data_IF_666546504226
#
_entry.id   IF_666546504226
#
_cell.length_a   1.000
_cell.length_b   1.000
_cell.length_c   1.000
_cell.angle_alpha   90.00
_cell.angle_beta   90.00
_cell.angle_gamma   90.00
#
_symmetry.space_group_name_H-M   'P 1'
#
loop_
_entity.id
_entity.type
_entity.pdbx_description
1 polymer ?
#
# COMPACT_ATOMS: atom_id res chain seq x y z
N UNK A 1 -9.61 -0.93 16.48
CA UNK A 1 -8.11 -0.07 15.99
C UNK A 1 -8.01 1.07 16.64
N UNK A 2 -7.41 1.93 17.03
CA UNK A 2 -7.35 3.57 16.86
C UNK A 2 -7.19 3.82 15.34
N UNK A 3 -7.61 4.87 15.34
CA UNK A 3 -6.86 5.34 13.77
C UNK A 3 -5.68 5.99 14.32
N UNK A 4 -4.56 5.49 13.38
CA UNK A 4 -3.44 5.78 13.88
C UNK A 4 -2.67 7.00 12.94
N UNK A 5 -2.12 7.56 13.68
CA UNK A 5 -1.76 8.73 12.85
C UNK A 5 -0.75 8.43 11.85
N UNK A 6 -0.05 7.05 11.66
CA UNK A 6 0.59 7.11 10.89
C UNK A 6 0.26 5.55 9.38
N UNK A 7 -1.14 5.89 9.83
CA UNK A 7 -2.59 5.71 8.33
C UNK A 7 -2.21 7.10 7.41
N UNK A 8 -2.04 6.15 5.92
CA UNK A 8 -2.08 7.27 5.23
C UNK A 8 -3.22 8.09 4.44
N UNK A 9 -4.29 6.96 4.37
CA UNK A 9 -6.03 7.49 4.49
C UNK A 9 -6.08 8.82 5.43
N UNK A 10 -5.82 8.66 6.55
CA UNK A 10 -5.83 9.58 7.87
C UNK A 10 -4.79 10.57 7.15
N UNK A 11 -3.45 10.70 6.99
CA UNK A 11 -3.09 11.69 6.43
C UNK A 11 -3.97 12.65 5.33
N UNK A 12 -3.94 11.94 3.93
CA UNK A 12 -5.23 11.74 3.24
C UNK A 12 -6.35 12.83 3.54
N UNK A 13 -6.93 12.57 4.42
CA UNK A 13 -7.76 12.84 5.22
C UNK A 13 -7.83 14.50 5.71
N UNK A 14 -6.37 14.37 6.35
CA UNK A 14 -6.14 16.07 7.13
C UNK A 14 -5.44 16.81 5.62
N UNK A 15 -4.91 16.42 4.65
CA UNK A 15 -4.49 17.43 4.18
C UNK A 15 -5.20 18.06 3.27
N UNK A 16 -6.44 16.98 2.35
CA UNK A 16 -7.70 17.24 1.56
C UNK A 16 -8.89 18.56 2.27
N UNK A 17 -8.66 18.02 3.30
CA UNK A 17 -9.68 18.75 4.50
C UNK A 17 -9.75 20.08 4.64
N UNK A 18 -7.96 20.13 4.72
CA UNK A 18 -7.29 21.68 4.87
C UNK A 18 -6.76 22.75 3.52
N UNK A 19 -7.14 21.74 2.03
CA UNK A 19 -6.90 22.56 0.81
C UNK A 19 -6.57 23.69 0.56
N UNK A 20 -7.56 24.84 1.10
CA UNK A 20 -7.20 26.05 1.20
C UNK A 20 -5.92 26.79 2.07
N UNK A 21 -5.59 26.24 3.27
CA UNK A 21 -4.39 26.52 3.79
C UNK A 21 -3.46 26.79 2.99
N UNK A 22 -2.50 27.45 3.37
CA UNK A 22 -1.41 28.27 2.58
C UNK A 22 0.01 26.66 2.75
N UNK A 23 -0.12 26.37 4.19
CA UNK A 23 0.52 25.14 4.54
C UNK A 23 0.45 24.29 3.78
N UNK A 24 -0.93 23.65 3.69
CA UNK A 24 -1.51 23.09 3.13
C UNK A 24 -0.62 22.65 1.39
N UNK A 25 -1.34 23.98 0.87
CA UNK A 25 -0.82 24.28 -0.69
C UNK A 25 0.57 23.78 -0.66
N UNK A 26 1.66 24.73 0.13
CA UNK A 26 2.96 23.81 -0.34
C UNK A 26 3.50 22.96 0.18
N UNK A 27 2.98 21.96 1.07
CA UNK A 27 2.96 20.48 0.79
C UNK A 27 2.57 19.78 -0.12
N UNK A 28 1.19 20.26 -0.60
CA UNK A 28 0.53 20.10 -1.82
C UNK A 28 1.84 19.85 -2.89
N UNK A 29 2.43 20.95 -3.22
CA UNK A 29 3.47 21.52 -4.19
C UNK A 29 4.54 20.59 -4.26
N UNK A 30 5.11 20.14 -3.04
CA UNK A 30 6.32 19.61 -2.82
C UNK A 30 5.72 18.06 -2.85
N UNK A 31 4.89 17.67 -2.58
CA UNK A 31 4.39 16.02 -3.36
C UNK A 31 4.04 15.97 -5.20
N UNK A 32 3.55 16.80 -5.34
CA UNK A 32 3.42 17.19 -7.03
C UNK A 32 4.31 16.86 -7.65
N UNK A 33 5.49 17.70 -6.94
CA UNK A 33 7.07 17.48 -7.72
C UNK A 33 7.65 16.60 -7.49
N UNK A 34 7.49 15.72 -6.61
CA UNK A 34 7.85 14.04 -6.44
C UNK A 34 7.19 13.07 -6.79
N UNK A 35 6.26 13.49 -7.02
CA UNK A 35 5.34 12.53 -7.97
C UNK A 35 5.96 12.45 -9.23
N UNK A 36 5.87 13.89 -10.03
CA UNK A 36 6.49 13.89 -11.17
C UNK A 36 7.81 13.25 -11.50
N UNK A 37 8.70 13.73 -10.62
CA UNK A 37 10.07 13.40 -10.38
C UNK A 37 10.02 11.89 -10.63
N UNK A 38 9.05 10.60 -9.62
CA UNK A 38 8.87 9.63 -9.79
C UNK A 38 8.33 9.18 -10.74
N UNK A 39 7.76 9.58 -11.19
CA UNK A 39 6.44 8.96 -12.66
C UNK A 39 6.25 9.62 -13.74
N UNK A 40 6.53 10.95 -14.03
CA UNK A 40 6.92 11.37 -14.99
C UNK A 40 5.29 11.96 -15.47
N UNK A 41 4.41 11.76 -14.93
CA UNK A 41 3.61 12.60 -15.59
C UNK A 41 2.28 11.34 -16.16
N UNK A 42 2.61 9.76 -17.00
CA UNK A 42 1.85 9.38 -17.93
C UNK A 42 0.86 8.42 -17.12
N UNK A 43 1.12 7.79 -16.06
CA UNK A 43 0.25 7.22 -15.39
C UNK A 43 0.73 6.90 -13.73
N UNK A 44 0.35 8.03 -13.01
CA UNK A 44 0.38 8.33 -11.56
C UNK A 44 -0.21 7.25 -10.91
N UNK A 45 0.54 6.02 -10.22
CA UNK A 45 0.04 5.02 -9.31
C UNK A 45 -0.73 5.88 -7.78
N UNK A 46 -2.15 4.94 -7.76
CA UNK A 46 -2.89 5.46 -6.27
C UNK A 46 -3.01 6.71 -6.22
N UNK A 47 -3.54 6.99 -7.58
CA UNK A 47 -4.01 8.63 -7.25
C UNK A 47 -6.00 8.24 -6.80
N UNK A 48 -6.38 9.16 -5.83
CA UNK A 48 -7.60 9.12 -5.15
C UNK A 48 -8.39 9.34 -6.31
N UNK A 49 -8.69 10.91 -6.47
CA UNK A 49 -9.71 12.08 -7.54
C UNK A 49 -8.85 12.53 -8.58
N UNK A 50 -9.55 13.26 -9.27
CA UNK A 50 -8.59 14.27 -10.29
C UNK A 50 -8.07 15.52 -9.60
N UNK A 51 -9.24 15.94 -8.86
CA UNK A 51 -9.16 16.79 -8.17
C UNK A 51 -8.21 16.98 -7.24
N UNK A 52 -7.02 15.78 -6.91
CA UNK A 52 -6.07 15.59 -6.20
C UNK A 52 -5.23 14.67 -6.81
N UNK A 53 -4.77 15.23 -7.43
CA UNK A 53 -3.16 14.26 -8.62
C UNK A 53 -1.96 14.17 -8.02
N UNK A 54 -1.93 13.71 -6.25
CA UNK A 54 -0.99 13.09 -5.70
C UNK A 54 -1.43 11.54 -5.68
N UNK A 55 -0.12 10.70 -5.54
CA UNK A 55 -0.26 9.36 -5.05
C UNK A 55 -0.56 9.66 -3.78
N UNK A 56 -1.56 8.90 -3.55
CA UNK A 56 -1.68 8.74 -1.55
C UNK A 56 -0.66 8.19 -0.91
N UNK A 57 0.07 7.28 -1.56
CA UNK A 57 1.21 6.60 -0.95
C UNK A 57 2.38 7.82 -0.63
N UNK A 58 2.40 8.32 -1.29
CA UNK A 58 3.33 9.61 -0.70
C UNK A 58 2.94 10.26 0.28
N UNK A 59 1.91 10.18 0.81
CA UNK A 59 1.89 10.80 2.17
C UNK A 59 2.44 10.18 3.59
N UNK A 60 2.91 8.72 3.26
CA UNK A 60 3.62 8.02 4.11
C UNK A 60 5.27 8.95 3.76
N UNK A 61 5.27 9.54 5.45
CA UNK A 61 7.07 10.12 4.54
C UNK A 61 7.88 9.14 5.20
N UNK A 62 7.98 8.05 5.91
CA UNK A 62 8.79 7.21 5.61
C UNK A 62 8.78 6.49 4.14
N UNK A 63 7.50 6.23 3.27
CA UNK A 63 7.61 5.58 2.16
C UNK A 63 8.36 6.70 0.76
N UNK A 64 7.82 7.74 1.48
CA UNK A 64 8.33 9.19 0.42
C UNK A 64 9.91 9.23 0.03
N UNK A 65 10.05 9.10 2.05
CA UNK A 65 11.65 9.11 1.80
C UNK A 65 12.77 8.70 1.13
N UNK A 66 12.36 6.90 1.00
CA UNK A 66 12.20 5.74 0.72
C UNK A 66 12.56 5.90 -0.90
N UNK A 67 11.29 6.47 -1.43
CA UNK A 67 11.49 6.37 -2.91
C UNK A 67 12.09 7.44 -3.55
N UNK A 68 12.40 8.65 -2.46
CA UNK A 68 12.91 9.65 -2.81
C UNK A 68 15.07 9.34 -2.91
N UNK A 69 14.91 8.80 -2.11
CA UNK A 69 16.59 8.42 -1.93
C UNK A 69 16.42 7.16 -3.05
N UNK A 70 16.04 6.39 -3.08
CA UNK A 70 15.96 4.78 -3.98
C UNK A 70 17.00 4.08 -3.08
N UNK A 71 16.77 3.98 -1.49
CA UNK A 71 17.69 3.34 -0.97
C UNK A 71 17.30 1.55 -1.34
N UNK A 72 17.85 0.95 -1.34
CA UNK A 72 17.41 -0.66 -1.94
C UNK A 72 16.86 -0.65 -3.07
N UNK A 73 17.04 -0.31 -4.17
CA UNK A 73 16.37 0.10 -5.19
C UNK A 73 14.57 0.12 -4.91
N UNK A 74 14.40 0.94 -3.86
CA UNK A 74 13.28 1.14 -3.60
C UNK A 74 11.75 1.41 -4.36
N UNK A 75 12.39 2.21 -5.71
CA UNK A 75 11.54 2.50 -6.19
C UNK A 75 10.86 1.06 -7.49
N UNK A 76 12.10 0.35 -7.85
CA UNK A 76 11.84 -0.96 -8.33
C UNK A 76 10.92 -1.63 -7.44
N UNK A 77 11.28 -1.68 -6.31
CA UNK A 77 10.70 -2.62 -5.34
C UNK A 77 9.09 -2.49 -4.95
N UNK A 78 8.72 -1.19 -4.89
CA UNK A 78 7.38 -0.35 -4.96
C UNK A 78 6.62 -0.67 -6.08
N UNK A 79 7.50 -0.50 -7.50
CA UNK A 79 7.10 -0.76 -8.78
C UNK A 79 6.52 -2.45 -8.82
N UNK A 80 7.23 -3.44 -8.52
CA UNK A 80 7.03 -4.56 -7.82
C UNK A 80 6.48 -5.15 -7.32
N UNK A 81 5.84 -4.92 -6.27
CA UNK A 81 4.97 -4.61 -5.03
C UNK A 81 3.45 -4.43 -5.55
N UNK A 82 3.70 -3.01 -6.03
CA UNK A 82 1.98 -2.60 -6.66
C UNK A 82 1.86 -2.71 -8.23
N UNK A 83 2.71 -3.72 -8.59
CA UNK A 83 1.67 -4.63 -9.94
C UNK A 83 0.66 -5.14 -9.85
N UNK A 84 -0.54 -5.00 -10.58
CA UNK A 84 -1.73 -5.36 -10.61
C UNK A 84 -1.95 -6.89 -9.97
N UNK A 85 -0.94 -7.68 -10.71
CA UNK A 85 -0.91 -9.25 -10.32
C UNK A 85 -0.71 -9.50 -9.21
N UNK A 86 0.17 -8.64 -8.62
CA UNK A 86 1.27 -8.73 -6.83
C UNK A 86 0.69 -8.73 -6.14
N UNK A 87 -0.43 -7.59 -6.32
CA UNK A 87 -1.81 -6.72 -5.94
C UNK A 87 -3.01 -7.86 -5.56
N UNK A 88 -3.26 -8.39 -6.72
CA UNK A 88 -4.78 -9.46 -6.61
C UNK A 88 -3.89 -10.87 -5.85
N UNK A 89 -2.51 -11.19 -5.48
CA UNK A 89 -2.03 -12.67 -4.98
C UNK A 89 -2.40 -12.00 -3.53
N UNK A 90 -1.88 -10.19 -3.42
CA UNK A 90 -1.53 -10.37 -1.76
C UNK A 90 -3.46 -10.02 -1.41
N UNK A 91 -4.22 -9.80 -2.01
CA UNK A 91 -5.89 -10.04 -1.39
C UNK A 91 -6.14 -11.04 -1.40
N UNK A 92 -5.74 -11.87 -2.79
CA UNK A 92 -6.47 -13.33 -2.69
C UNK A 92 -6.03 -14.38 -1.06
N UNK A 93 -4.65 -14.04 -1.18
CA UNK A 93 -3.90 -14.69 0.24
C UNK A 93 -4.81 -14.02 1.34
N UNK A 94 -4.85 -12.66 1.54
CA UNK A 94 -5.78 -12.36 2.14
C UNK A 94 -6.94 -12.91 2.72
N UNK A 95 -8.11 -12.81 1.65
CA UNK A 95 -9.32 -13.34 1.54
C UNK A 95 -9.12 -15.10 1.84
N UNK A 96 -7.84 -15.58 2.10
CA UNK A 96 -7.58 -17.19 2.95
C UNK A 96 -7.28 -17.31 3.71
N UNK A 97 -7.64 -15.80 4.47
CA UNK A 97 -7.05 -15.86 5.87
C UNK A 97 -5.51 -16.09 6.29
N UNK A 98 -4.69 -15.99 5.15
CA UNK A 98 -3.33 -15.88 5.00
C UNK A 98 -2.80 -14.57 5.21
N UNK A 99 -1.21 -14.34 5.71
CA UNK A 99 -0.50 -12.93 5.35
C UNK A 99 -0.89 -12.90 4.02
N UNK A 100 -0.82 -11.29 3.81
CA UNK A 100 -0.24 -11.13 2.22
C UNK A 100 1.29 -11.27 2.21
N UNK A 101 2.39 -10.84 2.76
CA UNK A 101 3.25 -11.26 1.99
C UNK A 101 3.86 -12.70 2.35
N UNK A 102 2.37 -13.63 2.63
CA UNK A 102 2.75 -15.24 2.35
C UNK A 102 3.08 -15.38 1.13
N UNK A 103 1.94 -14.76 0.22
CA UNK A 103 2.08 -14.95 -1.34
C UNK A 103 3.12 -14.06 -2.04
N UNK A 104 3.82 -13.12 -1.54
CA UNK A 104 5.03 -12.65 -2.16
C UNK A 104 6.22 -13.17 -1.58
N UNK A 105 6.57 -13.80 -0.81
CA UNK A 105 7.92 -14.50 -0.24
C UNK A 105 8.57 -15.31 -1.55
N UNK A 106 7.53 -16.16 -2.50
CA UNK A 106 8.02 -17.11 -3.62
C UNK A 106 8.56 -16.10 -4.85
N UNK A 107 7.40 -14.72 -4.93
CA UNK A 107 8.05 -13.92 -5.74
C UNK A 107 8.59 -13.10 -6.02
N UNK A 108 9.02 -12.52 -4.51
CA UNK A 108 10.38 -12.43 -4.17
C UNK A 108 11.62 -12.65 -4.42
N UNK A 109 11.99 -13.73 -3.89
CA UNK A 109 13.36 -15.16 -4.03
C UNK A 109 13.43 -15.00 -5.76
N UNK A 110 12.19 -15.26 -6.78
CA UNK A 110 12.40 -15.07 -7.78
C UNK A 110 12.47 -14.36 -9.13
N UNK A 111 11.62 -12.85 -8.60
CA UNK A 111 12.14 -11.63 -9.47
C UNK A 111 12.91 -10.66 -8.88
N UNK A 112 12.95 -10.55 -7.74
CA UNK A 112 13.88 -9.76 -6.87
C UNK A 112 14.81 -10.11 -5.82
N UNK A 113 16.03 -10.36 -6.98
CA UNK A 113 17.60 -10.84 -6.51
C UNK A 113 18.31 -10.08 -5.59
N UNK A 114 17.68 -8.60 -6.11
CA UNK A 114 18.58 -7.79 -5.50
C UNK A 114 18.23 -7.29 -4.00
N UNK A 115 19.08 -7.90 -2.85
CA UNK A 115 18.94 -8.01 -1.60
C UNK A 115 20.20 -7.33 -0.81
N UNK A 116 20.02 -6.62 0.22
CA UNK A 116 21.58 -6.92 0.98
C UNK A 116 22.07 -8.22 1.44
N UNK A 117 23.13 -8.40 1.39
CA UNK A 117 23.97 -9.25 1.68
C UNK A 117 24.34 -9.42 3.20
N UNK A 118 24.26 -8.93 4.09
CA UNK A 118 24.66 -8.29 5.21
C UNK A 118 23.16 -8.90 6.32
N UNK A 119 23.37 -9.38 7.56
CA UNK A 119 22.46 -9.57 8.33
C UNK A 119 21.26 -8.69 8.65
N UNK A 120 21.96 -7.26 8.67
CA UNK A 120 20.87 -5.82 9.61
C UNK A 120 20.02 -5.11 8.12
N UNK A 121 20.97 -5.21 7.11
CA UNK A 121 20.81 -4.92 6.17
C UNK A 121 19.28 -5.52 5.72
N UNK A 122 19.61 -7.39 5.58
CA UNK A 122 18.61 -8.06 5.08
C UNK A 122 17.19 -8.18 6.14
N UNK A 123 17.27 -7.59 7.41
CA UNK A 123 16.09 -7.44 8.04
C UNK A 123 15.81 -6.38 7.81
N UNK A 124 16.63 -5.10 7.91
CA UNK A 124 15.64 -3.75 7.29
C UNK A 124 15.12 -3.92 6.09
N UNK A 125 15.23 -4.40 4.99
CA UNK A 125 14.68 -5.06 3.60
C UNK A 125 13.44 -5.71 3.90
N UNK A 126 13.34 -6.07 5.18
CA UNK A 126 11.95 -7.34 5.07
C UNK A 126 11.29 -5.92 5.95
N UNK A 127 11.68 -5.51 6.49
CA UNK A 127 10.88 -4.27 6.85
C UNK A 127 10.43 -3.61 6.18
N UNK A 128 10.87 -3.01 5.80
CA UNK A 128 10.32 -2.22 4.31
C UNK A 128 9.69 -2.79 3.39
N UNK A 129 9.34 -3.69 2.82
CA UNK A 129 8.62 -5.26 2.11
C UNK A 129 7.64 -4.92 3.03
N UNK A 130 7.61 -4.94 4.11
CA UNK A 130 6.27 -5.37 5.22
C UNK A 130 5.49 -4.07 5.11
N UNK A 131 6.30 -2.57 5.04
CA UNK A 131 5.66 -1.48 5.24
C UNK A 131 5.13 -0.71 3.53
N UNK A 132 5.95 -1.62 3.12
CA UNK A 132 5.05 -1.31 2.01
C UNK A 132 4.04 -2.44 1.48
N UNK A 133 4.03 -3.56 1.74
CA UNK A 133 2.42 -4.00 1.47
C UNK A 133 1.49 -3.48 2.62
N UNK A 134 1.68 -3.30 3.72
CA UNK A 134 1.05 -2.90 4.82
C UNK A 134 0.00 -1.56 4.17
N UNK A 135 1.21 -0.52 3.10
CA UNK A 135 0.20 0.61 2.51
C UNK A 135 -0.83 0.30 1.56
N UNK A 136 -0.09 -1.00 0.43
CA UNK A 136 -0.76 -1.38 -0.17
C UNK A 136 -1.98 -2.13 -0.13
N UNK A 137 -2.73 -2.72 0.90
CA UNK A 137 -3.35 -2.89 1.69
C UNK A 137 -4.21 -2.30 2.04
N UNK A 138 -3.84 -1.28 2.68
CA UNK A 138 -4.54 0.00 3.22
C UNK A 138 -5.17 0.65 1.89
N UNK A 139 -4.32 1.03 0.66
CA UNK A 139 -5.05 1.26 -0.46
C UNK A 139 -6.52 0.88 -0.92
N UNK A 140 -5.93 -1.14 -0.87
CA UNK A 140 -7.53 -1.46 -0.92
C UNK A 140 -8.23 -1.52 -0.17
N UNK A 141 -8.34 -0.64 0.85
CA UNK A 141 -9.49 -0.99 2.11
C UNK A 141 -9.14 -2.32 2.58
N UNK A 142 -7.87 -2.55 3.22
CA UNK A 142 -7.82 -3.71 4.21
C UNK A 142 -7.01 -3.39 5.16
N UNK A 143 -7.35 -3.59 6.52
CA UNK A 143 -7.29 -3.20 7.71
C UNK A 143 -6.19 -4.43 8.26
N UNK A 144 -5.42 -4.12 9.16
CA UNK A 144 -4.42 -5.37 10.03
C UNK A 144 -5.30 -5.93 11.17
N UNK A 145 -5.51 -7.55 11.07
CA UNK A 145 -6.22 -7.83 12.02
C UNK A 145 -5.50 -8.42 12.88
N UNK A 146 -4.35 -9.01 12.18
CA UNK A 146 -3.37 -9.78 13.55
C UNK A 146 -2.10 -9.42 13.17
N UNK A 147 -1.29 -9.20 13.99
CA UNK A 147 0.33 -8.95 13.66
C UNK A 147 0.97 -10.43 13.76
N UNK A 148 2.04 -10.56 13.51
CA UNK A 148 3.43 -11.72 13.76
C UNK A 148 2.42 -13.10 13.53
N UNK A 149 1.87 -13.07 12.64
CA UNK A 149 1.27 -14.10 12.10
C UNK A 149 2.49 -15.30 11.01
N UNK A 150 2.57 -15.94 11.95
CA UNK A 150 3.37 -17.45 11.31
C UNK A 150 3.44 -17.92 9.95
N UNK A 151 3.88 -17.72 8.93
CA UNK A 151 3.78 -17.96 7.55
C UNK A 151 4.46 -19.58 7.39
N UNK A 152 3.10 -20.13 6.52
CA UNK A 152 3.68 -21.64 6.29
C UNK A 152 4.45 -21.48 4.97
N UNK A 153 5.34 -22.59 5.26
CA UNK A 153 6.32 -22.33 4.44
C UNK A 153 6.36 -24.23 3.37
N UNK A 154 5.92 -23.68 2.51
CA UNK A 154 5.87 -24.63 1.34
C UNK A 154 7.83 -24.99 1.28
N UNK A 155 7.85 -26.87 1.00
CA UNK A 155 9.26 -26.68 0.61
C UNK A 155 8.90 -26.58 -0.60
N UNK A 156 10.10 -25.78 -1.49
CA UNK A 156 10.40 -26.43 -2.93
C UNK A 156 10.40 -27.56 -2.96
N UNK A 157 10.13 -28.39 -4.09
CA UNK A 157 9.25 -29.77 -4.41
C UNK A 157 11.15 -30.25 -5.26
N UNK A 158 12.29 -29.75 -5.79
CA UNK A 158 13.43 -29.71 -6.14
C UNK A 158 14.56 -29.49 -5.16
N UNK A 159 14.89 -28.57 -4.61
CA UNK A 159 15.46 -28.45 -3.57
C UNK A 159 15.19 -27.98 -1.95
N UNK A 160 13.91 -29.27 -1.85
CA UNK A 160 13.48 -28.99 -0.75
C UNK A 160 14.06 -27.89 0.32
N UNK A 161 14.55 -26.73 0.44
CA UNK A 161 14.40 -25.61 1.07
C UNK A 161 13.01 -24.81 1.03
N UNK A 162 13.07 -23.94 1.98
CA UNK A 162 11.79 -23.43 2.28
C UNK A 162 11.40 -22.28 2.06
N UNK A 163 11.04 -22.02 0.65
CA UNK A 163 10.64 -20.95 0.20
C UNK A 163 10.13 -19.64 0.98
N UNK A 164 10.89 -18.83 2.16
CA UNK A 164 9.95 -17.97 2.71
C UNK A 164 10.97 -17.43 2.93
N UNK A 165 10.50 -16.13 2.40
CA UNK A 165 11.28 -14.73 2.73
C UNK A 165 10.90 -14.06 4.16
N UNK A 166 10.06 -14.65 4.67
CA UNK A 166 9.54 -13.93 6.04
C UNK A 166 9.13 -15.43 6.98
N UNK A 167 9.38 -15.42 7.90
CA UNK A 167 9.19 -15.97 9.55
C UNK A 167 7.61 -15.45 9.93
N UNK A 168 7.16 -14.46 9.75
CA UNK A 168 5.90 -13.87 10.07
C UNK A 168 5.68 -12.67 9.39
N UNK A 169 4.32 -12.33 9.27
CA UNK A 169 3.83 -11.54 8.83
C UNK A 169 2.18 -11.10 9.29
N UNK A 170 1.77 -9.40 8.97
CA UNK A 170 0.48 -9.00 9.36
C UNK A 170 -0.08 -10.44 8.59
N UNK A 171 -1.77 -10.47 9.17
CA UNK A 171 -2.73 -11.26 8.56
C UNK A 171 -3.76 -9.51 8.44
N UNK A 172 -4.37 -9.14 7.48
CA UNK A 172 -5.59 -8.43 7.20
C UNK A 172 -6.79 -9.12 6.77
N UNK A 173 -7.61 -7.95 7.08
CA UNK A 173 -9.02 -8.51 6.21
C UNK A 173 -9.26 -6.87 5.99
N UNK A 174 -10.89 -7.34 5.51
CA UNK A 174 -11.76 -6.16 4.14
C UNK A 174 -12.12 -5.66 5.79
N UNK A 175 -11.74 -4.14 5.59
CA UNK A 175 -12.60 -2.91 6.12
C UNK A 175 -14.25 -2.99 6.26
N UNK A 176 -14.95 -3.24 7.33
CA UNK A 176 -16.05 -3.34 7.63
C UNK A 176 -16.94 -1.88 8.13
N UNK A 177 -18.06 -1.49 7.84
CA UNK A 177 -18.86 -0.18 8.61
C UNK A 177 -18.64 -0.54 9.74
N UNK A 178 -18.85 -0.92 10.29
CA UNK A 178 -18.57 -0.80 11.39
C UNK A 178 -17.09 -0.11 12.14
N UNK A 179 -15.99 -0.71 11.17
CA UNK A 179 -14.73 0.20 11.54
C UNK A 179 -14.57 1.34 11.10
N UNK A 180 -15.28 1.75 10.01
CA UNK A 180 -15.84 2.59 9.40
C UNK A 180 -16.54 4.33 10.66
N UNK A 181 -17.55 3.72 11.17
CA UNK A 181 -18.17 4.09 11.61
C UNK A 181 -16.68 4.71 13.33
N UNK A 182 -16.11 3.07 13.64
CA UNK A 182 -15.31 3.29 14.82
C UNK A 182 -14.17 4.84 14.63
N UNK A 183 -14.03 4.79 13.02
CA UNK A 183 -13.40 5.39 12.91
C UNK A 183 -13.23 6.99 13.15
N UNK A 184 -14.63 6.95 12.21
CA UNK A 184 -15.41 8.62 11.88
C UNK A 184 -15.35 9.02 13.31
N UNK A 185 -15.90 8.07 14.51
CA UNK A 185 -15.93 8.67 16.09
C UNK A 185 -14.81 8.97 16.74
N UNK A 186 -13.50 8.65 16.16
CA UNK A 186 -12.38 8.75 16.56
C UNK A 186 -11.82 10.59 16.19
N UNK A 187 -12.44 10.70 14.88
CA UNK A 187 -11.91 12.08 14.57
C UNK A 187 -12.63 12.97 15.38
N UNK A 188 -12.29 14.54 14.97
CA UNK A 188 -12.93 15.65 16.10
C UNK A 188 -13.11 16.85 15.21
N UNK A 189 -12.49 16.99 14.10
CA UNK A 189 -12.84 17.42 12.98
C UNK A 189 -14.00 17.30 12.21
N UNK A 190 -15.29 18.43 12.14
CA UNK A 190 -16.34 17.82 11.52
C UNK A 190 -15.78 17.36 9.45
N UNK A 191 -14.76 18.31 8.96
CA UNK A 191 -14.56 18.97 7.77
C UNK A 191 -13.49 16.98 7.45
N UNK A 192 -12.20 17.42 8.13
CA UNK A 192 -11.51 15.69 8.51
C UNK A 192 -13.37 14.78 8.45
N UNK A 193 -14.02 14.36 9.16
CA UNK A 193 -14.93 13.52 8.78
C UNK A 193 -15.67 13.29 7.71
N UNK A 194 -15.99 14.34 7.20
CA UNK A 194 -16.33 14.19 5.74
C UNK A 194 -15.77 13.76 4.65
N UNK A 195 -14.32 14.39 4.88
CA UNK A 195 -13.30 13.98 4.22
C UNK A 195 -13.08 12.55 4.20
N UNK A 196 -12.89 11.98 5.63
CA UNK A 196 -12.49 10.25 5.77
C UNK A 196 -13.72 10.13 5.22
N UNK A 197 -14.83 10.16 5.33
CA UNK A 197 -16.05 8.98 5.05
C UNK A 197 -15.98 9.28 3.27
N UNK A 198 -15.65 10.37 2.89
CA UNK A 198 -15.47 10.28 1.60
C UNK A 198 -14.47 9.63 0.82
N UNK A 199 -13.49 9.16 1.67
CA UNK A 199 -12.22 8.96 0.45
C UNK A 199 -12.37 7.45 0.85
N UNK A 200 -12.69 6.86 2.46
CA UNK A 200 -13.05 5.45 2.85
C UNK A 200 -13.78 4.80 1.64
N UNK A 201 -15.39 5.84 1.36
CA UNK A 201 -16.49 5.36 0.44
C UNK A 201 -15.83 4.93 -1.33
N UNK A 202 -15.15 5.65 -0.95
CA UNK A 202 -14.87 5.18 -2.62
C UNK A 202 -13.49 4.14 -2.46
N UNK A 203 -12.65 4.14 -2.12
CA UNK A 203 -12.35 2.74 -1.57
C UNK A 203 -12.70 1.92 -1.69
N UNK A 204 -13.64 1.86 -0.87
CA UNK A 204 -14.49 0.52 -0.05
C UNK A 204 -15.05 0.43 -1.55
N UNK A 205 -15.24 1.05 -2.15
CA UNK A 205 -16.66 0.71 -3.65
C UNK A 205 -16.02 0.62 -5.44
N UNK A 206 -14.72 0.68 -4.99
CA UNK A 206 -14.05 0.46 -6.03
C UNK A 206 -13.83 1.83 -7.25
N UNK A 207 -14.05 3.14 -6.62
CA UNK A 207 -14.27 4.44 -6.90
C UNK A 207 -13.14 5.21 -7.46
N UNK A 208 -12.10 4.81 -6.58
CA UNK A 208 -11.14 5.96 -6.53
C UNK A 208 -10.30 5.50 -8.14
N UNK A 209 -9.81 6.34 -8.84
CA UNK A 209 -9.28 6.65 -10.03
C UNK A 209 -7.98 5.51 -10.48
N UNK A 210 -7.35 4.96 -9.30
CA UNK A 210 -6.50 4.04 -9.53
C UNK A 210 -6.90 2.54 -9.17
N UNK A 211 -8.00 2.82 -8.65
CA UNK A 211 -8.03 0.93 -8.90
C UNK A 211 -9.14 1.09 -10.36
N UNK A 212 -10.14 2.04 -10.57
CA UNK A 212 -10.42 1.99 -12.25
C UNK A 212 -8.96 1.66 -13.05
N UNK A 213 -7.96 2.16 -13.09
CA UNK A 213 -6.74 2.12 -13.40
C UNK A 213 -6.37 0.43 -13.45
N UNK A 214 -6.38 -0.09 -12.34
CA UNK A 214 -5.75 -1.70 -11.72
C UNK A 214 -6.65 -2.52 -12.28
N UNK A 215 -7.98 -1.91 -11.77
CA UNK A 215 -9.19 -3.29 -12.84
C UNK A 215 -8.75 -4.42 -12.02
N UNK A 216 -8.05 -4.77 -10.86
CA UNK A 216 -8.14 -5.71 -9.89
C UNK A 216 -9.06 -6.90 -10.14
N UNK A 217 -10.57 -6.36 -11.00
CA UNK A 217 -11.55 -7.57 -10.65
C UNK A 217 -12.54 -7.83 -12.61
N UNK A 218 -11.26 -6.87 -13.54
CA UNK A 218 -11.63 -7.65 -14.62
C UNK A 218 -10.54 -8.54 -15.08
N UNK A 219 -10.84 -9.46 -16.21
CA UNK A 219 -10.09 -10.09 -16.80
C UNK A 219 -9.10 -9.18 -17.51
N UNK A 220 -8.21 -9.95 -17.64
CA UNK A 220 -6.94 -8.67 -18.94
C UNK A 220 -7.10 -9.64 -19.97
N UNK A 221 -7.73 -8.41 -20.69
CA UNK A 221 -8.36 -8.65 -22.28
C UNK A 221 -7.19 -9.29 -23.35
N UNK A 222 -7.39 -10.66 -23.58
CA UNK A 222 -6.21 -11.25 -24.46
C UNK A 222 -5.43 -10.31 -25.27
N UNK A 223 -6.08 -8.95 -26.10
CA UNK A 223 -5.92 -8.06 -26.71
C UNK A 223 -5.13 -6.80 -26.26
N UNK A 224 -5.17 -7.15 -25.14
CA UNK A 224 -3.66 -6.30 -24.49
C UNK A 224 -2.61 -6.64 -23.28
N UNK A 225 -2.12 -7.92 -23.82
CA UNK A 225 -0.98 -8.88 -23.99
C UNK A 225 -0.18 -8.07 -25.14
#
# INVERSE_FOLDING_TARGET
MILDALSIIYRATKLFASMDNEQTSKEMAILKELNDKLYGGIRIPFVFDDQFPISLHLLSPRLRNLLDSNEYDSQRLWSFLSSRENIIRMITATEMEKPAAEAMSYRLVAFYPARPKDIEGFIQFKQIIGYMIKIIMELHGYIVEQKRVKISSHLNPDTQKALKYFTTASRYRKLTNRDLDDFVNDISDPAEKEMFKHIMMRIRTGQTQYQKLYALDKLTSVYEL
#
